data_IF_010442244483
#
_entry.id   IF_010442244483
#
_cell.length_a   1.000
_cell.length_b   1.000
_cell.length_c   1.000
_cell.angle_alpha   90.00
_cell.angle_beta   90.00
_cell.angle_gamma   90.00
#
_symmetry.space_group_name_H-M   'P 1'
#
loop_
_entity.id
_entity.type
_entity.pdbx_description
1 polymer ?
#
# COMPACT_ATOMS: atom_id res chain seq x y z
N UNK A 1 3.56 2.26 28.97
CA UNK A 1 3.72 2.56 27.59
C UNK A 1 4.72 1.51 26.74
N UNK A 2 4.12 0.97 26.38
CA UNK A 2 4.42 -0.25 25.55
C UNK A 2 5.14 0.54 24.15
N UNK A 3 5.80 0.35 23.42
CA UNK A 3 6.88 1.66 22.76
C UNK A 3 6.29 0.19 21.58
N UNK A 4 5.07 0.79 20.40
CA UNK A 4 5.14 -0.13 19.14
C UNK A 4 5.67 -0.53 18.26
N UNK A 5 6.05 -1.66 17.72
CA UNK A 5 7.93 -1.64 16.96
C UNK A 5 6.85 -0.62 15.82
N UNK A 6 8.42 -0.25 15.22
CA UNK A 6 7.78 0.61 13.62
C UNK A 6 7.28 -0.08 12.56
N UNK A 7 7.59 -1.82 12.75
CA UNK A 7 6.74 -2.53 11.94
C UNK A 7 5.52 -2.51 12.45
N UNK A 8 5.21 -3.06 13.57
CA UNK A 8 3.95 -2.85 14.18
C UNK A 8 2.97 -1.94 13.93
N UNK A 9 3.29 -0.37 13.46
CA UNK A 9 2.56 0.63 13.11
C UNK A 9 2.62 0.76 11.66
N UNK A 10 4.03 0.43 10.84
CA UNK A 10 4.11 0.20 9.48
C UNK A 10 2.45 -0.61 8.57
N UNK A 11 2.51 -2.28 9.25
CA UNK A 11 1.65 -3.35 9.33
C UNK A 11 -0.15 -2.62 9.59
N UNK A 12 0.04 -1.74 10.46
CA UNK A 12 -1.26 -1.32 11.48
C UNK A 12 -1.42 -0.22 9.89
N UNK A 13 -0.75 0.57 9.40
CA UNK A 13 -1.41 1.67 8.70
C UNK A 13 -1.69 1.10 7.21
N UNK A 14 -0.88 0.04 6.60
CA UNK A 14 -0.89 -0.58 5.57
C UNK A 14 -2.09 -1.63 5.11
N UNK A 15 -2.44 -2.29 6.52
CA UNK A 15 -3.99 -2.39 6.58
C UNK A 15 -5.17 -1.23 6.83
N UNK A 16 -4.96 -0.42 7.38
CA UNK A 16 -5.85 0.58 7.35
C UNK A 16 -5.92 0.73 5.67
N UNK A 17 -5.44 0.97 5.47
CA UNK A 17 -5.40 1.89 3.56
C UNK A 17 -5.78 0.84 2.67
N UNK A 18 -5.28 -0.50 2.81
CA UNK A 18 -6.05 -1.90 2.27
C UNK A 18 -7.45 -2.03 2.45
N UNK A 19 -7.67 -1.91 3.58
CA UNK A 19 -9.33 -2.19 3.96
C UNK A 19 -9.97 -0.65 3.28
N UNK A 20 -9.60 0.21 2.90
CA UNK A 20 -10.11 1.36 2.65
C UNK A 20 -10.74 1.22 0.57
N UNK A 21 -9.15 0.17 0.37
CA UNK A 21 -9.46 -0.06 -1.21
C UNK A 21 -10.40 -1.10 -1.14
N UNK A 22 -10.18 -2.27 -0.27
CA UNK A 22 -10.86 -3.49 -0.41
C UNK A 22 -12.72 -3.03 -0.29
N UNK A 23 -12.58 -1.81 0.32
CA UNK A 23 -14.21 -0.91 0.27
C UNK A 23 -15.12 -0.49 -0.44
N UNK A 24 -13.98 -1.11 -1.89
CA UNK A 24 -14.36 0.10 -2.97
C UNK A 24 -14.36 -0.88 -3.90
N UNK A 25 -15.44 -1.97 -4.16
CA UNK A 25 -15.61 -3.50 -5.02
C UNK A 25 -15.79 -2.82 -6.83
N UNK A 26 -16.26 -1.43 -7.11
CA UNK A 26 -16.63 -0.46 -7.95
C UNK A 26 -15.72 -0.66 -8.86
N UNK A 27 -14.27 -0.98 -8.17
CA UNK A 27 -12.70 -0.23 -8.91
C UNK A 27 -12.71 -1.64 -9.91
N UNK A 28 -13.39 -2.63 -9.66
CA UNK A 28 -13.02 -3.94 -10.16
C UNK A 28 -13.44 -3.39 -11.98
N UNK A 29 -14.56 -2.92 -12.53
CA UNK A 29 -15.15 -2.52 -13.64
C UNK A 29 -13.59 -1.91 -14.45
N UNK A 30 -12.26 -1.48 -13.50
CA UNK A 30 -11.27 -1.13 -14.51
C UNK A 30 -10.09 -1.82 -14.74
N UNK A 31 -10.45 -2.98 -14.11
CA UNK A 31 -9.19 -3.99 -14.44
C UNK A 31 -9.54 -4.76 -15.74
N UNK A 32 -7.90 -5.14 -16.18
CA UNK A 32 -8.12 -5.71 -17.17
C UNK A 32 -8.51 -7.23 -17.15
N UNK A 33 -9.17 -7.97 -18.15
CA UNK A 33 -8.96 -9.67 -18.23
C UNK A 33 -7.83 -10.30 -18.31
N UNK A 34 -6.68 -9.52 -18.60
CA UNK A 34 -5.54 -9.91 -18.76
C UNK A 34 -4.36 -9.97 -17.99
N UNK A 35 -5.15 -9.23 -17.03
CA UNK A 35 -3.45 -8.75 -15.81
C UNK A 35 -4.54 -9.42 -14.60
N UNK A 36 -3.71 -9.43 -13.40
CA UNK A 36 -4.33 -9.93 -12.11
C UNK A 36 -6.05 -9.31 -12.33
N UNK A 37 -6.81 -9.74 -11.12
CA UNK A 37 -8.08 -9.14 -10.73
C UNK A 37 -7.78 -8.27 -9.82
N UNK A 38 -8.59 -7.41 -9.61
CA UNK A 38 -8.91 -6.47 -8.27
C UNK A 38 -8.80 -7.32 -7.37
N UNK A 39 -9.52 -8.73 -6.80
CA UNK A 39 -9.45 -9.40 -6.07
C UNK A 39 -8.30 -10.13 -5.78
N UNK A 40 -7.71 -10.60 -6.87
CA UNK A 40 -6.65 -11.04 -6.99
C UNK A 40 -5.36 -10.41 -6.47
N UNK A 41 -5.09 -8.96 -6.67
CA UNK A 41 -4.41 -8.02 -6.13
C UNK A 41 -4.65 -7.68 -5.06
N UNK A 42 -5.89 -7.27 -3.96
CA UNK A 42 -6.14 -7.04 -2.68
C UNK A 42 -5.57 -8.42 -2.07
N UNK A 43 -5.65 -9.53 -2.45
CA UNK A 43 -5.49 -10.81 -1.85
C UNK A 43 -4.02 -10.66 -1.78
N UNK A 44 -3.15 -10.02 -2.59
CA UNK A 44 -1.94 -10.50 -2.94
C UNK A 44 -1.33 -9.17 -1.55
N UNK A 45 -1.85 -8.12 -1.85
CA UNK A 45 -1.26 -7.09 -1.05
C UNK A 45 -1.76 -7.61 0.66
N UNK A 46 -3.00 -7.98 0.68
CA UNK A 46 -3.10 -8.62 2.07
C UNK A 46 -1.27 -9.84 2.30
N UNK A 47 -1.59 -10.56 1.37
CA UNK A 47 -0.69 -11.24 1.57
C UNK A 47 1.30 -11.19 2.15
N UNK A 48 1.29 -9.71 1.18
CA UNK A 48 2.38 -9.15 2.13
C UNK A 48 3.04 -8.71 3.02
N UNK A 49 1.65 -7.84 3.77
CA UNK A 49 1.21 -7.59 4.80
C UNK A 49 1.20 -8.56 6.05
N UNK A 50 0.29 -9.38 6.12
CA UNK A 50 -0.11 -10.39 7.08
C UNK A 50 0.90 -11.86 7.02
N UNK A 51 1.40 -12.05 6.15
CA UNK A 51 1.89 -13.74 5.82
C UNK A 51 3.11 -12.94 5.80
N UNK A 52 4.07 -12.43 4.56
CA UNK A 52 5.30 -12.34 4.16
C UNK A 52 6.06 -11.28 4.94
N UNK A 53 5.15 -10.28 5.15
CA UNK A 53 6.07 -9.36 6.14
C UNK A 53 6.87 -8.36 5.42
N UNK A 54 6.35 -8.20 4.15
CA UNK A 54 6.99 -7.73 3.28
C UNK A 54 6.44 -6.63 2.76
N UNK A 55 6.57 -5.81 3.99
CA UNK A 55 5.89 -4.22 3.77
C UNK A 55 6.33 -3.58 2.71
N UNK A 56 7.00 -3.50 1.61
CA UNK A 56 7.83 -2.55 0.80
C UNK A 56 7.51 -2.89 -0.25
N UNK A 57 6.52 -4.20 -0.80
CA UNK A 57 6.53 -4.77 -1.84
C UNK A 57 5.18 -3.92 -1.59
N UNK A 58 4.04 -4.37 -0.56
CA UNK A 58 2.84 -3.92 -0.60
C UNK A 58 2.59 -2.49 -0.33
N UNK A 59 3.46 -1.46 0.27
CA UNK A 59 3.31 -0.16 0.17
C UNK A 59 4.04 0.27 -1.82
N UNK A 60 4.50 -0.38 -2.78
CA UNK A 60 4.62 0.04 -3.79
C UNK A 60 3.43 -0.58 -4.51
N UNK A 61 2.88 -1.90 -4.49
CA UNK A 61 1.82 -2.28 -4.79
C UNK A 61 0.24 -1.16 -4.41
N UNK A 62 -0.34 -1.13 -3.51
CA UNK A 62 -0.79 -0.42 -3.12
C UNK A 62 -0.76 1.30 -3.70
N UNK A 63 0.46 2.03 -3.95
CA UNK A 63 0.98 3.31 -4.88
C UNK A 63 0.72 3.47 -5.85
N UNK A 64 0.96 1.80 -6.65
CA UNK A 64 0.72 1.40 -8.07
C UNK A 64 -0.77 1.01 -8.69
N UNK A 65 -1.11 0.84 -7.34
CA UNK A 65 -2.91 0.86 -7.85
C UNK A 65 -3.77 1.95 -7.80
N UNK A 66 -3.10 2.95 -6.78
CA UNK A 66 -3.86 4.18 -6.74
C UNK A 66 -3.09 5.00 -7.61
N UNK A 67 -1.91 5.11 -8.44
CA UNK A 67 -1.59 5.61 -9.62
C UNK A 67 -2.39 4.86 -10.50
N UNK A 68 -2.86 3.84 -10.78
CA UNK A 68 -3.42 2.91 -11.89
C UNK A 68 -4.99 3.07 -11.97
N UNK A 69 -5.75 3.68 -10.53
CA UNK A 69 -6.81 3.20 -11.09
C UNK A 69 -8.27 4.18 -9.94
N UNK A 70 -8.88 4.28 -10.53
CA UNK A 70 -10.03 5.59 -9.43
C UNK A 70 -10.32 5.77 -7.85
N UNK A 71 -9.51 4.87 -7.71
CA UNK A 71 -9.34 4.36 -5.99
C UNK A 71 -9.76 6.02 -5.03
N UNK A 72 -10.64 6.13 -4.63
CA UNK A 72 -10.85 7.24 -3.27
C UNK A 72 -10.28 6.90 -2.26
N UNK A 73 -9.42 7.42 -1.62
CA UNK A 73 -8.55 7.69 -0.56
C UNK A 73 -8.64 8.89 0.39
N UNK A 74 -8.86 8.16 1.80
CA UNK A 74 -9.51 9.29 3.20
C UNK A 74 -8.20 10.09 3.10
N UNK A 75 -8.36 11.40 3.71
CA UNK A 75 -7.01 12.21 4.00
C UNK A 75 -6.58 10.93 5.20
N UNK A 76 -7.01 10.51 6.30
CA UNK A 76 -6.69 9.50 7.11
C UNK A 76 -6.00 8.32 6.65
N UNK A 77 -6.49 7.83 5.44
CA UNK A 77 -5.61 6.52 4.78
C UNK A 77 -4.13 7.80 3.76
N UNK A 78 -4.84 8.40 3.63
CA UNK A 78 -3.31 9.12 3.14
C UNK A 78 -2.46 9.51 3.86
N UNK A 79 -2.60 10.19 5.09
CA UNK A 79 -1.85 10.33 5.93
C UNK A 79 -0.65 9.13 6.59
N UNK A 80 -1.39 7.88 6.60
CA UNK A 80 -1.05 6.60 7.03
C UNK A 80 0.11 6.18 5.83
N UNK A 81 -0.45 6.63 5.05
CA UNK A 81 0.51 5.80 3.86
C UNK A 81 1.93 6.97 3.87
N UNK A 82 1.91 8.03 3.99
CA UNK A 82 2.72 9.40 4.34
C UNK A 82 3.30 8.78 5.38
N UNK A 83 3.06 8.20 6.80
CA UNK A 83 3.97 7.88 8.01
C UNK A 83 4.74 6.32 7.71
N UNK A 84 3.63 5.64 6.96
CA UNK A 84 4.75 4.19 6.36
C UNK A 84 5.82 4.94 5.46
N UNK A 85 5.79 5.48 4.34
CA UNK A 85 7.10 6.29 3.60
C UNK A 85 7.88 6.89 4.39
N UNK A 86 7.55 7.35 5.73
CA UNK A 86 8.33 8.20 6.63
C UNK A 86 9.65 7.09 7.06
N UNK A 87 9.05 6.12 7.66
CA UNK A 87 9.19 4.52 8.02
C UNK A 87 10.03 4.00 7.76
N UNK A 88 9.89 4.03 6.06
CA UNK A 88 10.13 3.27 5.13
C UNK A 88 11.63 4.05 4.35
N UNK A 89 11.50 5.23 4.92
CA UNK A 89 12.62 6.17 4.13
C UNK A 89 12.18 6.26 2.69
N UNK A 90 11.22 6.55 2.61
CA UNK A 90 10.81 6.29 0.37
C UNK A 90 11.59 5.79 -0.50
N UNK A 91 11.59 4.38 0.05
CA UNK A 91 12.16 3.38 -0.85
C UNK A 91 11.22 2.66 -1.97
N UNK A 92 11.18 3.24 -2.81
CA UNK A 92 11.18 3.49 -4.25
C UNK A 92 11.82 2.79 -5.19
N UNK A 93 11.52 1.41 -5.64
CA UNK A 93 12.25 1.10 -6.97
C UNK A 93 12.15 2.00 -8.27
N UNK A 94 11.47 2.89 -8.43
CA UNK A 94 11.15 4.24 -9.81
C UNK A 94 12.49 5.27 -9.42
N UNK A 95 13.22 4.82 -10.76
CA UNK A 95 13.95 6.56 -11.10
C UNK A 95 13.84 7.28 -11.24
N UNK A 96 12.48 7.87 -10.70
CA UNK A 96 12.20 9.14 -10.61
C UNK A 96 12.46 9.69 -9.03
N UNK A 97 11.90 9.00 -8.24
CA UNK A 97 11.91 8.51 -6.55
C UNK A 97 13.53 8.60 -6.47
N UNK A 98 14.53 8.22 -6.92
CA UNK A 98 15.90 8.27 -6.27
C UNK A 98 16.36 9.49 -5.33
N UNK A 99 15.42 10.43 -5.78
CA UNK A 99 15.96 11.83 -5.36
C UNK A 99 15.21 12.10 -3.89
N UNK A 100 14.17 11.09 -3.32
CA UNK A 100 13.63 10.58 -1.88
C UNK A 100 14.50 9.60 -1.39
N UNK A 101 15.27 8.40 -2.02
CA UNK A 101 15.96 7.34 -1.10
C UNK A 101 16.80 8.50 -0.20
N UNK A 102 16.94 7.41 1.04
CA UNK A 102 17.93 7.61 1.92
C UNK A 102 19.00 6.90 2.10
N UNK A 103 19.18 5.61 1.24
CA UNK A 103 19.99 4.87 0.32
C UNK A 103 21.87 5.59 0.26
#
# INVERSE_FOLDING_TARGET
>A
MTTLSNNDLIEANLLFVLNELEGQPEIAAYYSTTTLSYEEQMAQIREFIELAGEYGLAYEYIGGALESFPFRVSGAAAIKLLEVGLLMGFKSELDLDKRFDRR
#
